data_IF_538917877728
#
_entry.id   IF_538917877728
#
_cell.length_a   1.000
_cell.length_b   1.000
_cell.length_c   1.000
_cell.angle_alpha   90.00
_cell.angle_beta   90.00
_cell.angle_gamma   90.00
#
_symmetry.space_group_name_H-M   'P 1'
#
loop_
_entity.id
_entity.type
_entity.pdbx_description
1 polymer ?
#
# COMPACT_ATOMS: atom_id res chain seq x y z
N UNK A 1 -27.98 -22.29 20.22
CA UNK A 1 -26.92 -22.48 20.96
C UNK A 1 -25.56 -21.84 21.03
N UNK A 2 -25.53 -20.68 22.00
CA UNK A 2 -24.28 -19.66 21.93
C UNK A 2 -23.19 -20.56 22.83
N UNK A 3 -22.06 -20.61 22.41
CA UNK A 3 -20.95 -20.94 23.85
C UNK A 3 -19.70 -19.80 23.71
N UNK A 4 -20.29 -19.40 24.59
CA UNK A 4 -18.96 -18.15 24.84
C UNK A 4 -17.79 -18.91 25.48
N UNK A 5 -16.96 -19.30 25.27
CA UNK A 5 -15.49 -19.65 26.10
C UNK A 5 -14.82 -18.45 26.66
N UNK A 6 -14.78 -18.11 28.05
CA UNK A 6 -13.70 -17.07 28.52
C UNK A 6 -12.95 -17.89 28.84
N UNK A 7 -11.04 -18.14 28.47
CA UNK A 7 -9.99 -18.66 29.28
C UNK A 7 -9.44 -17.42 30.23
N UNK A 8 -10.10 -17.56 31.25
CA UNK A 8 -9.07 -16.84 32.39
C UNK A 8 -7.73 -17.83 32.79
N UNK A 9 -6.36 -16.98 32.43
CA UNK A 9 -5.77 -17.55 33.32
C UNK A 9 -5.14 -16.82 33.95
N UNK A 10 -5.78 -16.83 35.41
CA UNK A 10 -5.15 -16.41 36.58
C UNK A 10 -3.96 -17.26 37.28
N UNK A 11 -2.67 -16.46 37.20
CA UNK A 11 -1.40 -17.13 37.65
C UNK A 11 -0.88 -15.58 38.70
N UNK A 12 -1.28 -15.90 39.87
CA UNK A 12 -0.63 -15.66 41.31
C UNK A 12 0.19 -16.94 42.18
N UNK A 13 0.87 -17.09 42.41
CA UNK A 13 2.36 -16.43 42.85
C UNK A 13 3.40 -17.14 43.27
N UNK A 14 4.72 -16.84 43.40
CA UNK A 14 5.03 -16.39 44.77
C UNK A 14 6.56 -15.71 44.51
N UNK A 15 7.11 -14.70 45.50
CA UNK A 15 8.38 -14.11 45.65
C UNK A 15 8.91 -14.92 46.42
N UNK A 16 10.23 -14.28 46.38
CA UNK A 16 11.30 -14.52 47.66
C UNK A 16 12.60 -13.47 47.31
N UNK A 17 12.52 -12.89 47.84
CA UNK A 17 13.53 -11.67 48.75
C UNK A 17 14.84 -12.11 48.79
N UNK A 18 15.95 -11.54 48.67
CA UNK A 18 16.85 -10.19 49.17
C UNK A 18 18.04 -10.04 48.79
N UNK A 19 18.68 -8.59 48.50
CA UNK A 19 19.86 -8.70 48.87
C UNK A 19 20.25 -7.75 48.26
N UNK A 20 19.88 -6.42 49.15
CA UNK A 20 19.92 -5.01 49.33
C UNK A 20 21.95 -4.52 49.48
N UNK A 21 22.31 -4.10 48.21
CA UNK A 21 23.44 -3.24 48.83
C UNK A 21 23.40 -1.61 48.34
N UNK A 22 23.47 -0.40 49.11
CA UNK A 22 22.91 0.75 48.87
C UNK A 22 24.34 0.90 48.10
N UNK A 23 23.60 2.23 46.88
CA UNK A 23 24.84 2.72 46.35
C UNK A 23 23.90 4.00 45.63
N UNK A 24 23.47 5.14 46.57
CA UNK A 24 23.28 6.77 45.43
C UNK A 24 23.95 6.90 44.77
N UNK A 25 23.85 7.25 43.07
CA UNK A 25 23.02 8.26 42.81
C UNK A 25 22.85 8.56 41.38
N UNK A 26 22.11 8.54 40.72
CA UNK A 26 21.42 9.51 39.74
C UNK A 26 22.00 9.17 38.25
N UNK A 27 21.15 8.94 37.34
CA UNK A 27 20.90 9.48 35.96
C UNK A 27 22.07 9.67 34.79
N UNK A 28 22.41 8.57 34.30
CA UNK A 28 21.59 9.08 32.84
C UNK A 28 22.09 8.26 31.95
N UNK A 29 21.07 7.51 31.07
CA UNK A 29 21.11 6.98 29.85
C UNK A 29 21.88 7.76 28.72
N UNK A 30 23.40 8.11 28.93
CA UNK A 30 23.70 8.65 27.54
C UNK A 30 23.93 7.75 26.60
N UNK A 31 22.98 7.76 25.28
CA UNK A 31 23.03 7.53 24.07
C UNK A 31 24.56 7.35 23.90
N UNK A 32 25.06 5.68 23.17
CA UNK A 32 25.33 5.63 22.43
C UNK A 32 24.77 5.37 21.05
N UNK A 33 24.77 6.26 20.55
CA UNK A 33 24.28 6.98 19.07
C UNK A 33 25.29 5.85 18.12
N UNK A 34 25.03 4.74 17.98
CA UNK A 34 25.25 4.20 16.27
C UNK A 34 24.16 3.28 16.19
N UNK A 35 23.10 3.55 16.39
CA UNK A 35 21.88 3.11 14.80
C UNK A 35 22.55 2.93 13.95
N UNK A 36 23.12 1.88 13.55
CA UNK A 36 23.37 0.91 12.66
C UNK A 36 21.65 1.16 11.85
N UNK A 37 21.28 2.07 11.34
CA UNK A 37 20.53 2.10 10.04
C UNK A 37 21.46 1.28 9.12
N UNK A 38 21.86 0.27 8.96
CA UNK A 38 22.27 -0.53 7.74
C UNK A 38 20.98 -0.20 7.16
N UNK A 39 21.16 0.29 6.14
CA UNK A 39 20.32 0.39 5.22
C UNK A 39 19.73 -0.56 4.63
N UNK A 40 18.73 -1.00 5.44
CA UNK A 40 18.25 -2.34 4.94
C UNK A 40 18.16 -2.53 3.26
N UNK A 41 18.70 -2.68 2.44
CA UNK A 41 18.80 -2.50 1.20
C UNK A 41 17.37 -2.57 0.33
N UNK A 42 17.35 -1.33 -0.03
CA UNK A 42 16.06 -0.89 -0.88
C UNK A 42 15.50 -2.41 -1.26
N UNK A 43 14.44 -2.84 -1.25
CA UNK A 43 13.88 -4.33 -2.40
C UNK A 43 13.09 -3.76 -3.09
N UNK A 44 14.19 -4.41 -3.94
CA UNK A 44 13.82 -4.31 -5.57
C UNK A 44 12.06 -4.34 -5.39
N UNK A 45 11.65 -3.11 -6.43
CA UNK A 45 10.17 -3.02 -6.79
C UNK A 45 9.90 -3.30 -7.97
N UNK A 46 8.82 -3.71 -7.81
CA UNK A 46 7.96 -4.38 -9.48
C UNK A 46 6.84 -3.75 -9.71
N UNK A 47 6.97 -3.27 -10.75
CA UNK A 47 5.76 -3.03 -11.11
C UNK A 47 4.57 -3.24 -12.20
N UNK A 48 3.76 -3.82 -11.91
CA UNK A 48 2.79 -4.40 -12.76
C UNK A 48 1.31 -3.62 -13.47
N UNK A 49 1.75 -3.21 -14.61
CA UNK A 49 0.51 -2.80 -15.26
C UNK A 49 0.51 -3.29 -16.67
N UNK A 50 -1.45 -3.33 -16.92
CA UNK A 50 -1.92 -3.45 -18.00
C UNK A 50 -1.30 -2.31 -18.80
N UNK A 51 -1.76 -2.53 -20.41
CA UNK A 51 -1.58 -1.24 -21.63
C UNK A 51 -3.39 -0.54 -21.27
N UNK A 52 -2.97 0.94 -21.08
CA UNK A 52 -3.98 1.88 -20.31
C UNK A 52 -3.06 3.31 -20.17
N UNK A 53 -4.45 4.20 -20.06
CA UNK A 53 -4.01 5.83 -20.04
C UNK A 53 -3.81 5.79 -18.32
N UNK A 54 -4.94 4.91 -17.46
CA UNK A 54 -4.57 4.58 -16.36
C UNK A 54 -3.31 4.53 -15.42
N UNK A 55 -3.03 3.17 -16.37
CA UNK A 55 -1.75 2.06 -15.83
C UNK A 55 -0.41 2.82 -16.21
N UNK A 56 -0.28 3.48 -16.79
CA UNK A 56 0.61 4.67 -17.75
C UNK A 56 0.71 5.96 -16.81
N UNK A 57 -0.07 6.18 -16.41
CA UNK A 57 -0.15 7.65 -15.34
C UNK A 57 0.01 7.00 -14.13
N UNK A 58 -0.60 5.68 -13.59
CA UNK A 58 0.18 5.54 -12.46
C UNK A 58 1.77 5.20 -12.38
N UNK A 59 2.41 4.78 -13.16
CA UNK A 59 3.47 4.24 -13.73
C UNK A 59 4.17 5.57 -13.45
N UNK A 60 3.72 6.47 -14.25
CA UNK A 60 4.46 7.59 -13.88
C UNK A 60 4.90 8.30 -12.73
N UNK A 61 3.57 8.40 -11.60
CA UNK A 61 3.44 8.42 -10.50
C UNK A 61 4.71 7.61 -9.49
N UNK A 62 4.50 5.93 -9.64
CA UNK A 62 5.57 5.15 -9.21
C UNK A 62 6.55 5.59 -9.75
N UNK A 63 7.16 5.74 -10.67
CA UNK A 63 8.43 6.23 -11.18
C UNK A 63 8.87 7.73 -10.43
N UNK A 64 8.18 8.38 -10.14
CA UNK A 64 8.61 9.65 -9.46
C UNK A 64 8.52 9.62 -8.05
N UNK A 65 8.25 8.61 -7.47
CA UNK A 65 8.61 8.49 -6.06
C UNK A 65 9.75 7.81 -5.91
N UNK A 66 10.78 7.69 -6.84
CA UNK A 66 11.74 6.51 -6.81
C UNK A 66 13.20 7.40 -6.46
N UNK A 67 13.35 7.32 -5.11
CA UNK A 67 14.40 6.76 -4.76
C UNK A 67 14.86 5.21 -4.41
N UNK A 68 13.90 4.60 -5.60
CA UNK A 68 14.37 3.05 -5.29
C UNK A 68 14.05 2.19 -6.99
N UNK A 69 14.82 1.11 -7.14
CA UNK A 69 15.53 0.41 -8.24
C UNK A 69 13.78 -0.11 -8.96
N UNK A 70 13.21 0.62 -9.64
CA UNK A 70 11.59 0.40 -9.98
C UNK A 70 11.85 -0.17 -11.44
N UNK A 71 11.43 -1.88 -10.97
CA UNK A 71 11.29 -2.46 -12.88
C UNK A 71 9.99 -2.79 -13.07
N UNK A 72 9.45 -2.32 -14.35
CA UNK A 72 8.46 -2.28 -14.79
C UNK A 72 8.03 -3.50 -15.64
N UNK A 73 7.00 -4.50 -15.28
CA UNK A 73 6.57 -5.83 -16.07
C UNK A 73 4.87 -5.09 -16.78
N UNK A 74 4.99 -5.52 -17.85
CA UNK A 74 3.68 -5.35 -18.59
C UNK A 74 2.89 -6.86 -18.43
N UNK A 75 2.05 -6.73 -18.02
CA UNK A 75 0.76 -7.80 -17.83
C UNK A 75 -0.40 -8.04 -18.92
N UNK A 76 0.17 -8.93 -19.79
CA UNK A 76 -0.14 -9.40 -21.27
C UNK A 76 -1.72 -10.37 -20.50
N UNK A 77 -2.29 -10.43 -21.73
CA UNK A 77 -3.08 -11.79 -21.91
C UNK A 77 -2.71 -12.97 -22.58
N UNK A 78 -0.98 -12.64 -22.63
CA UNK A 78 -0.61 -13.89 -23.05
C UNK A 78 -0.18 -15.29 -21.58
N UNK A 79 -0.10 -16.54 -21.96
CA UNK A 79 0.33 -16.96 -20.61
C UNK A 79 1.40 -17.11 -19.97
N UNK A 80 2.57 -16.99 -20.88
CA UNK A 80 3.55 -16.64 -20.90
C UNK A 80 3.93 -15.96 -19.34
N UNK A 81 3.29 -14.48 -19.07
CA UNK A 81 3.50 -13.76 -18.10
C UNK A 81 3.61 -14.32 -16.75
N UNK A 82 2.10 -15.40 -16.75
CA UNK A 82 1.57 -16.08 -15.73
C UNK A 82 2.98 -17.03 -14.76
N UNK A 83 3.12 -18.09 -16.06
CA UNK A 83 4.57 -18.91 -15.86
C UNK A 83 5.87 -18.07 -15.46
N UNK A 84 6.16 -16.92 -15.75
CA UNK A 84 7.61 -16.06 -15.47
C UNK A 84 6.95 -15.58 -13.56
N UNK A 85 5.71 -15.57 -13.79
CA UNK A 85 5.48 -13.87 -12.13
C UNK A 85 5.15 -15.60 -11.35
N UNK A 86 4.25 -16.57 -11.50
CA UNK A 86 4.82 -18.03 -10.35
C UNK A 86 6.20 -18.85 -10.53
N UNK A 87 7.02 -18.24 -11.31
CA UNK A 87 8.47 -19.03 -11.29
C UNK A 87 9.45 -17.83 -10.11
N UNK A 88 9.31 -16.46 -10.47
CA UNK A 88 9.39 -15.35 -9.84
C UNK A 88 9.03 -15.25 -7.78
N UNK A 89 7.80 -15.61 -7.98
CA UNK A 89 7.18 -15.70 -6.86
C UNK A 89 8.28 -16.90 -5.63
N UNK A 90 7.94 -18.24 -6.88
CA UNK A 90 8.83 -19.30 -6.23
C UNK A 90 10.35 -19.03 -5.78
N UNK A 91 10.91 -18.19 -6.33
CA UNK A 91 11.90 -17.99 -5.86
C UNK A 91 12.81 -17.27 -4.59
N UNK A 92 11.70 -16.94 -3.97
CA UNK A 92 12.00 -16.57 -2.60
C UNK A 92 12.44 -15.25 -2.81
N UNK A 93 13.40 -14.45 -3.71
CA UNK A 93 14.15 -13.46 -3.73
C UNK A 93 12.82 -12.47 -2.90
N UNK A 94 13.16 -11.65 -1.96
CA UNK A 94 12.36 -10.68 -1.44
C UNK A 94 12.13 -9.21 -2.32
N UNK A 95 11.00 -9.24 -2.48
CA UNK A 95 10.51 -7.80 -3.78
C UNK A 95 8.98 -7.76 -2.56
N UNK A 96 9.38 -6.37 -3.35
CA UNK A 96 7.35 -5.68 -3.61
C UNK A 96 7.01 -5.77 -4.84
N UNK A 97 5.90 -6.20 -5.00
CA UNK A 97 4.89 -6.20 -6.48
C UNK A 97 3.95 -4.75 -5.89
N UNK A 98 4.07 -4.00 -6.51
CA UNK A 98 2.85 -2.78 -6.59
C UNK A 98 2.71 -3.00 -8.36
N UNK A 99 1.21 -2.75 -8.27
CA UNK A 99 0.53 -2.95 -9.60
C UNK A 99 -0.74 -1.70 -9.67
N UNK A 100 -0.96 -1.44 -10.40
CA UNK A 100 -2.90 -1.15 -11.07
C UNK A 100 -2.83 -2.13 -12.84
N UNK A 101 -4.12 -2.81 -12.50
CA UNK A 101 -4.05 -3.74 -13.38
C UNK A 101 -6.09 -4.29 -13.54
N UNK A 102 -6.11 -4.34 -14.58
CA UNK A 102 -7.77 -4.71 -14.68
C UNK A 102 -8.35 -5.65 -13.32
N UNK A 103 -9.46 -5.58 -13.48
CA UNK A 103 -10.50 -7.13 -12.92
C UNK A 103 -9.87 -8.24 -12.36
N UNK A 104 -10.08 -8.75 -13.81
CA UNK A 104 -9.43 -9.98 -14.24
C UNK A 104 -8.19 -10.60 -14.04
N UNK A 105 -7.17 -9.54 -14.73
CA UNK A 105 -5.75 -9.76 -14.37
C UNK A 105 -5.03 -9.59 -12.92
N UNK A 106 -5.62 -9.00 -12.13
CA UNK A 106 -5.67 -8.35 -10.60
C UNK A 106 -6.09 -9.70 -10.08
N UNK A 107 -7.09 -10.32 -10.41
CA UNK A 107 -7.53 -11.17 -9.48
C UNK A 107 -6.33 -12.38 -9.12
N UNK A 108 -5.92 -13.10 -11.14
CA UNK A 108 -4.74 -14.24 -10.68
C UNK A 108 -3.89 -13.52 -9.80
N UNK A 109 -3.33 -12.38 -10.44
CA UNK A 109 -2.06 -11.75 -9.40
C UNK A 109 -1.86 -12.12 -8.18
N UNK A 110 -3.22 -11.81 -7.66
CA UNK A 110 -3.33 -11.43 -5.85
C UNK A 110 -3.54 -13.18 -5.89
N UNK A 111 -4.07 -13.62 -6.57
CA UNK A 111 -4.65 -15.22 -5.74
C UNK A 111 -2.93 -15.84 -6.06
N UNK A 112 -2.43 -15.48 -6.79
CA UNK A 112 -1.49 -16.50 -7.54
C UNK A 112 -0.21 -16.38 -6.08
N UNK A 113 -0.16 -14.70 -5.99
CA UNK A 113 0.96 -13.94 -4.85
C UNK A 113 0.23 -14.72 -3.59
N UNK A 114 -0.90 -14.54 -3.13
CA UNK A 114 -1.54 -15.37 -1.31
C UNK A 114 -1.44 -16.98 -1.80
N UNK A 115 -1.59 -17.50 -2.84
CA UNK A 115 -0.72 -19.21 -2.84
C UNK A 115 0.35 -19.63 -3.07
N UNK A 116 1.23 -18.27 -3.13
CA UNK A 116 3.16 -18.39 -2.60
C UNK A 116 3.09 -18.25 -1.23
N UNK A 117 2.35 -17.68 -0.75
CA UNK A 117 2.89 -17.45 0.47
C UNK A 117 2.59 -15.88 0.95
N UNK A 118 2.83 -15.07 -0.34
CA UNK A 118 3.07 -13.42 -0.23
C UNK A 118 1.98 -12.88 0.69
N UNK A 119 2.13 -11.56 1.32
CA UNK A 119 1.23 -10.69 2.24
C UNK A 119 1.10 -9.52 1.17
N UNK A 120 -0.14 -9.80 1.06
CA UNK A 120 -0.90 -8.52 0.48
C UNK A 120 -1.24 -7.37 1.48
N UNK A 121 -0.71 -6.32 1.66
CA UNK A 121 -0.25 -5.13 2.89
C UNK A 121 -1.55 -4.21 2.25
N UNK A 122 -1.97 -4.13 1.00
CA UNK A 122 -2.68 -3.09 0.10
C UNK A 122 -3.53 -3.84 -1.22
N UNK A 123 -4.72 -3.56 -1.08
CA UNK A 123 -5.95 -3.34 -2.15
C UNK A 123 -6.73 -2.69 -2.54
N UNK A 124 -6.53 -2.29 -3.72
CA UNK A 124 -7.64 -1.03 -3.68
C UNK A 124 -8.82 -1.14 -5.58
N UNK A 125 -10.25 -0.96 -5.12
CA UNK A 125 -10.27 -0.90 -6.24
C UNK A 125 -10.68 0.73 -6.97
N UNK A 126 -10.72 0.33 -7.81
CA UNK A 126 -10.84 1.94 -8.31
C UNK A 126 -12.16 2.12 -9.73
N UNK A 127 -13.05 2.37 -9.33
CA UNK A 127 -13.91 2.92 -10.36
C UNK A 127 -13.92 4.08 -11.26
N UNK A 128 -13.49 4.45 -12.40
CA UNK A 128 -13.54 5.91 -12.59
C UNK A 128 -14.73 5.63 -14.09
N UNK A 129 -15.11 7.15 -13.82
CA UNK A 129 -16.54 7.83 -14.61
C UNK A 129 -15.63 9.30 -15.06
N UNK A 130 -16.58 10.12 -15.87
CA UNK A 130 -16.12 10.78 -16.07
C UNK A 130 -16.09 12.15 -15.41
N UNK A 131 -15.15 12.45 -15.02
CA UNK A 131 -14.63 13.79 -13.51
C UNK A 131 -14.88 13.13 -12.19
N UNK A 132 -15.38 11.64 -12.41
CA UNK A 132 -15.95 11.07 -10.96
C UNK A 132 -15.11 9.84 -10.60
N UNK A 133 -14.13 9.89 -9.60
CA UNK A 133 -13.27 8.23 -9.56
C UNK A 133 -13.86 7.81 -7.73
N UNK A 134 -14.49 6.49 -7.81
CA UNK A 134 -14.91 5.67 -6.16
C UNK A 134 -13.94 5.04 -6.05
N UNK A 135 -13.60 5.01 -5.25
CA UNK A 135 -12.19 4.26 -4.72
C UNK A 135 -12.66 3.33 -3.30
N UNK A 136 -12.01 2.28 -3.20
CA UNK A 136 -12.96 1.16 -1.94
C UNK A 136 -11.15 0.55 -1.64
N UNK A 137 -10.37 0.72 -0.34
CA UNK A 137 -9.41 0.46 -0.17
C UNK A 137 -9.35 -0.82 0.85
N UNK A 138 -8.66 -1.99 0.81
CA UNK A 138 -8.42 -2.76 1.97
C UNK A 138 -7.04 -2.49 2.63
N UNK A 139 -6.66 -2.50 3.47
CA UNK A 139 -5.37 -2.08 3.98
C UNK A 139 -4.99 -2.70 5.45
N UNK A 140 -3.48 -3.16 5.57
CA UNK A 140 -2.91 -3.82 7.06
C UNK A 140 -1.95 -2.61 7.39
N UNK A 141 -1.77 -2.66 8.87
CA UNK A 141 -1.23 -1.54 9.31
C UNK A 141 0.40 -1.11 8.49
N UNK A 142 1.24 -2.16 7.97
CA UNK A 142 1.80 -1.54 6.94
C UNK A 142 2.11 -0.76 6.07
N UNK A 143 0.48 -0.31 5.34
CA UNK A 143 0.06 0.38 4.57
C UNK A 143 -0.24 1.62 5.44
N UNK A 144 -0.21 2.08 7.12
CA UNK A 144 -1.01 2.88 7.83
C UNK A 144 -0.74 4.37 6.99
N UNK A 145 -1.68 5.73 7.06
CA UNK A 145 -1.40 6.67 6.22
C UNK A 145 -1.55 6.86 4.91
N UNK A 146 -1.38 5.83 4.89
CA UNK A 146 -1.50 5.81 3.28
C UNK A 146 -2.64 6.19 2.14
N UNK A 147 -3.72 5.85 2.85
CA UNK A 147 -5.29 6.11 2.79
C UNK A 147 -5.43 7.48 3.09
N UNK A 148 -4.87 8.00 4.08
CA UNK A 148 -5.06 9.57 4.70
C UNK A 148 -4.62 10.67 3.59
N UNK A 149 -3.18 10.11 2.55
CA UNK A 149 -2.49 10.81 2.29
C UNK A 149 -3.22 11.10 0.71
N UNK A 150 -3.52 9.71 0.46
CA UNK A 150 -4.39 9.62 -0.85
C UNK A 150 -5.65 10.44 -0.93
N UNK A 151 -6.63 10.30 0.38
CA UNK A 151 -7.07 11.29 -0.07
C UNK A 151 -7.14 12.89 -0.09
N UNK A 152 -6.13 12.96 0.74
CA UNK A 152 -5.31 14.45 0.44
C UNK A 152 -5.29 14.90 -0.73
N UNK A 153 -4.57 14.03 -1.86
CA UNK A 153 -3.88 13.85 -2.99
C UNK A 153 -5.65 14.42 -3.87
N UNK A 154 -6.24 13.37 -3.47
CA UNK A 154 -7.60 13.46 -4.27
C UNK A 154 -8.13 14.81 -3.86
N UNK A 155 -8.36 14.97 -2.71
CA UNK A 155 -9.06 16.69 -2.18
C UNK A 155 -8.27 17.81 -3.51
N UNK A 156 -7.30 17.74 -3.36
CA UNK A 156 -6.27 18.64 -3.98
C UNK A 156 -6.37 18.42 -5.29
N UNK A 157 -6.32 17.53 -6.32
CA UNK A 157 -6.74 17.38 -7.61
C UNK A 157 -8.20 18.25 -8.33
N UNK A 158 -9.00 18.30 -7.12
CA UNK A 158 -10.45 18.66 -7.60
C UNK A 158 -10.97 18.13 -8.32
N UNK A 159 -10.98 16.77 -9.09
CA UNK A 159 -12.05 16.09 -9.12
C UNK A 159 -13.03 15.56 -8.65
N UNK A 160 -14.18 15.28 -8.83
CA UNK A 160 -15.13 14.68 -7.69
C UNK A 160 -14.32 13.42 -7.43
N UNK A 161 -14.70 12.90 -6.24
CA UNK A 161 -14.57 11.44 -5.87
C UNK A 161 -15.49 10.78 -4.72
N UNK A 162 -15.37 9.36 -4.08
CA UNK A 162 -15.60 8.64 -3.17
C UNK A 162 -14.53 7.96 -2.83
N UNK A 163 -14.20 8.08 -1.35
CA UNK A 163 -13.20 6.78 -1.31
C UNK A 163 -14.02 6.10 0.66
N UNK A 164 -13.82 4.88 0.64
CA UNK A 164 -14.20 4.06 1.56
C UNK A 164 -12.51 3.34 1.93
N UNK A 165 -12.31 3.30 3.09
CA UNK A 165 -11.19 2.35 3.69
C UNK A 165 -11.88 1.45 4.77
N UNK A 166 -11.07 0.27 4.40
CA UNK A 166 -11.06 -0.61 5.93
C UNK A 166 -9.82 -0.88 6.22
N UNK A 167 -9.54 -1.41 7.67
CA UNK A 167 -8.37 -1.97 8.03
C UNK A 167 -8.83 -3.44 8.47
N UNK A 168 -7.86 -4.05 8.26
CA UNK A 168 -7.72 -5.55 8.37
C UNK A 168 -7.36 -6.09 9.81
N UNK A 169 -6.20 -5.25 10.78
CA UNK A 169 -5.91 -5.27 11.55
C UNK A 169 -5.71 -4.25 12.67
N UNK A 170 -6.63 -2.66 12.26
CA UNK A 170 -6.54 -2.04 13.33
C UNK A 170 -8.25 -1.40 13.78
N UNK A 171 -7.97 -0.75 14.79
CA UNK A 171 -9.35 -0.32 15.09
C UNK A 171 -10.82 0.09 14.30
N UNK A 172 -11.69 -0.86 14.25
CA UNK A 172 -12.55 -1.01 13.50
C UNK A 172 -13.50 0.09 12.95
N UNK A 173 -12.81 1.37 12.35
CA UNK A 173 -13.62 2.51 11.97
C UNK A 173 -13.61 2.69 10.56
N UNK A 174 -14.16 2.03 9.82
CA UNK A 174 -14.38 2.60 8.32
C UNK A 174 -14.12 3.84 8.18
N UNK A 175 -13.24 4.50 7.37
CA UNK A 175 -12.72 5.53 7.03
C UNK A 175 -13.75 5.90 5.69
N UNK A 176 -14.66 6.75 5.88
CA UNK A 176 -15.66 7.49 4.52
C UNK A 176 -15.34 9.03 4.20
N UNK A 177 -14.65 9.12 3.27
CA UNK A 177 -14.44 10.81 2.85
C UNK A 177 -15.06 10.79 1.07
N UNK A 178 -15.85 11.77 1.01
CA UNK A 178 -16.10 12.22 -0.63
C UNK A 178 -15.49 13.72 -1.13
N UNK A 179 -15.85 14.10 -2.19
CA UNK A 179 -15.38 15.33 -2.29
C UNK A 179 -16.31 15.69 -3.55
N UNK A 180 -17.01 17.24 -3.46
CA UNK A 180 -17.59 17.30 -4.95
C UNK A 180 -16.43 17.85 -5.80
N UNK A 181 -17.26 17.55 -7.10
CA UNK A 181 -16.04 17.86 -8.34
C UNK A 181 -16.01 19.53 -8.13
N UNK A 182 -14.93 20.19 -8.03
CA UNK A 182 -14.59 21.40 -8.46
C UNK A 182 -14.24 21.80 -10.11
N UNK A 183 -14.05 21.03 -10.81
CA UNK A 183 -13.12 20.77 -12.37
C UNK A 183 -12.70 19.64 -12.92
N UNK A 184 -12.68 18.49 -14.24
CA UNK A 184 -12.55 17.58 -14.58
C UNK A 184 -10.77 17.55 -15.14
N UNK A 185 -10.38 18.91 -14.73
CA UNK A 185 -9.12 18.77 -15.93
C UNK A 185 -8.17 17.98 -15.43
N UNK A 186 -8.02 17.27 -14.07
CA UNK A 186 -7.14 16.45 -13.35
C UNK A 186 -7.92 14.84 -12.97
N UNK A 187 -9.08 14.70 -14.08
CA UNK A 187 -9.47 13.54 -13.28
C UNK A 187 -8.87 12.00 -13.55
N UNK A 188 -7.46 12.23 -14.29
CA UNK A 188 -6.93 10.84 -14.26
C UNK A 188 -5.76 10.90 -12.99
N UNK A 189 -5.68 12.34 -11.92
CA UNK A 189 -4.37 12.06 -11.06
C UNK A 189 -4.64 11.11 -9.95
N UNK A 190 -5.62 10.30 -9.51
CA UNK A 190 -5.89 9.52 -8.88
C UNK A 190 -4.97 8.34 -8.81
N UNK A 191 -4.87 8.03 -10.31
CA UNK A 191 -3.39 6.80 -10.92
C UNK A 191 -2.28 7.28 -10.41
N UNK A 192 -2.19 8.47 -10.57
CA UNK A 192 -0.44 8.92 -10.23
C UNK A 192 -0.88 9.03 -8.73
N UNK A 193 -1.13 9.54 -8.06
CA UNK A 193 -1.55 9.19 -6.82
C UNK A 193 -1.46 8.07 -5.98
N UNK A 194 -2.23 7.27 -6.67
CA UNK A 194 -1.84 5.46 -6.22
C UNK A 194 -0.68 5.28 -6.65
N UNK A 195 0.39 5.07 -7.65
CA UNK A 195 1.42 5.16 -7.95
C UNK A 195 3.07 5.16 -7.23
N UNK A 196 2.56 6.69 -7.38
CA UNK A 196 3.78 7.27 -5.73
C UNK A 196 3.48 6.71 -4.69
N UNK A 197 2.31 6.56 -4.30
CA UNK A 197 1.90 6.38 -2.71
C UNK A 197 2.42 4.58 -2.75
N UNK A 198 1.89 3.60 -3.44
CA UNK A 198 2.46 2.07 -3.41
C UNK A 198 4.07 2.41 -4.01
N UNK A 199 4.72 2.69 -4.27
CA UNK A 199 6.05 2.83 -4.68
C UNK A 199 6.86 3.30 -3.22
N UNK A 200 5.55 4.69 -2.64
CA UNK A 200 6.65 5.37 -1.43
C UNK A 200 6.17 4.38 -0.12
N UNK A 201 5.85 3.41 -0.14
CA UNK A 201 5.36 2.43 0.95
C UNK A 201 6.65 1.93 2.02
N UNK A 202 6.25 1.90 3.32
CA UNK A 202 7.36 2.54 3.99
C UNK A 202 8.15 3.21 4.37
N UNK A 203 8.24 4.32 3.66
CA UNK A 203 9.08 5.66 3.34
C UNK A 203 8.31 6.49 4.17
N UNK A 204 8.71 7.31 4.70
CA UNK A 204 7.78 8.40 5.47
C UNK A 204 8.00 9.45 4.74
N UNK A 205 7.49 9.79 3.70
CA UNK A 205 6.72 10.62 2.55
C UNK A 205 5.82 11.53 2.74
N UNK A 206 6.40 12.69 3.46
CA UNK A 206 4.77 13.81 3.14
C UNK A 206 4.69 14.27 1.72
N UNK A 207 5.35 14.15 1.01
CA UNK A 207 5.10 15.13 -0.10
C UNK A 207 4.01 14.45 -0.92
N UNK A 208 3.88 15.43 -1.71
CA UNK A 208 2.17 15.06 -2.69
C UNK A 208 3.24 14.21 -3.88
N UNK A 209 2.10 13.27 -4.74
CA UNK A 209 2.42 13.00 -6.25
C UNK A 209 2.29 13.94 -6.83
N UNK A 210 3.30 13.95 -8.30
CA UNK A 210 3.14 14.71 -9.10
C UNK A 210 2.20 15.32 -9.88
N UNK A 211 2.06 16.32 -9.86
CA UNK A 211 0.99 16.19 -11.42
C UNK A 211 0.87 15.17 -12.38
N UNK A 212 -0.19 14.63 -13.03
CA UNK A 212 -0.04 13.76 -13.86
C UNK A 212 -0.30 14.51 -15.43
N UNK A 213 0.58 14.08 -16.15
CA UNK A 213 -0.14 14.65 -17.66
C UNK A 213 -1.70 14.59 -17.89
N UNK A 214 -1.45 15.69 -17.96
CA UNK A 214 -3.27 15.90 -18.49
C UNK A 214 -3.56 14.88 -19.89
N UNK A 215 -4.15 14.33 -19.44
CA UNK A 215 -5.01 13.23 -20.08
C UNK A 215 -5.72 13.55 -21.32
N UNK A 216 -5.55 13.13 -22.58
CA UNK A 216 -6.37 14.05 -23.73
C UNK A 216 -7.54 13.83 -23.88
N UNK A 217 -8.24 12.29 -23.06
CA UNK A 217 -8.95 11.93 -22.74
C UNK A 217 -9.41 11.26 -21.35
N UNK A 218 -10.86 11.68 -20.51
CA UNK A 218 -10.74 11.32 -19.31
C UNK A 218 -10.97 9.57 -19.22
N UNK A 219 -10.36 9.23 -18.18
CA UNK A 219 -9.95 7.78 -17.78
C UNK A 219 -11.49 7.18 -17.37
N UNK A 220 -12.00 6.23 -18.11
CA UNK A 220 -12.95 5.47 -17.53
C UNK A 220 -12.87 3.89 -17.69
N UNK A 221 -13.71 2.87 -16.25
CA UNK A 221 -13.34 1.70 -16.13
C UNK A 221 -13.26 1.42 -15.03
N UNK A 222 -12.87 0.33 -14.86
CA UNK A 222 -12.52 -0.66 -13.09
C UNK A 222 -11.27 -0.54 -13.00
N UNK A 223 -11.04 -0.51 -11.63
CA UNK A 223 -9.04 -0.86 -11.75
C UNK A 223 -8.88 -1.34 -10.45
N UNK A 224 -8.07 -2.27 -10.51
CA UNK A 224 -7.90 -2.85 -9.13
C UNK A 224 -5.64 -2.44 -8.90
N UNK A 225 -5.82 -1.54 -7.73
CA UNK A 225 -4.43 -1.09 -7.26
C UNK A 225 -4.08 -2.51 -6.34
N UNK A 226 -3.03 -3.02 -5.90
CA UNK A 226 -2.36 -3.86 -4.89
C UNK A 226 -0.65 -3.78 -4.36
N UNK A 227 -0.35 -3.87 -3.12
CA UNK A 227 0.79 -3.82 -2.78
C UNK A 227 0.82 -5.38 -2.16
N UNK A 228 1.87 -5.83 -2.61
CA UNK A 228 2.37 -7.02 -2.14
C UNK A 228 3.98 -7.32 -1.62
N UNK A 229 3.85 -7.97 -0.61
CA UNK A 229 5.39 -8.42 -0.15
C UNK A 229 5.55 -10.10 -0.22
N UNK A 230 6.55 -10.61 -1.66
CA UNK A 230 6.93 -11.86 -1.60
C UNK A 230 8.13 -12.11 -1.67
#
# INVERSE_FOLDING_TARGET
MSVNRRFVLKSMALSSIAGVTMGSAVRAFAAATAGSSATAAARPVVALANEGAAESIFLYGALAASDTRLQVQRVGRDPGFMLDFERQLRSRQPMRLIGLLDDASAALVVDMARSGGARVQWLGQHIAEAGFSRHHLLNTDSAEGCSQQFSRQLQACGAGFSLNEERQNGPIVPRRMSGPSRGTGQSAQWASSIGYLLASLGTRTTLAAPLAPTASAPITGSFVSFSIEA
#
